data_IF_920731449937
#
_entry.id   IF_920731449937
#
_cell.length_a   1.000
_cell.length_b   1.000
_cell.length_c   1.000
_cell.angle_alpha   90.00
_cell.angle_beta   90.00
_cell.angle_gamma   90.00
#
_symmetry.space_group_name_H-M   'P 1'
#
loop_
_entity.id
_entity.type
_entity.pdbx_description
1 polymer ?
#
# COMPACT_ATOMS: atom_id res chain seq x y z
N UNK A 1 -8.02 -4.95 -27.23
CA UNK A 1 -6.59 -3.97 -26.99
C UNK A 1 -7.13 -4.05 -25.47
N UNK A 2 -7.01 -4.62 -24.85
CA UNK A 2 -6.55 -5.51 -23.44
C UNK A 2 -5.07 -5.57 -22.36
N UNK A 3 -4.19 -4.94 -22.51
CA UNK A 3 -3.37 -5.16 -21.98
C UNK A 3 -2.17 -3.86 -21.86
N UNK A 4 -2.06 -3.37 -20.95
CA UNK A 4 -1.57 -2.31 -19.98
C UNK A 4 -1.79 -2.30 -18.99
N UNK A 5 -2.16 -2.82 -17.91
CA UNK A 5 -2.65 -2.13 -16.45
C UNK A 5 -1.74 -2.94 -15.48
N UNK A 6 -1.14 -3.66 -16.00
CA UNK A 6 -0.45 -4.30 -14.15
C UNK A 6 1.20 -3.62 -13.79
N UNK A 7 1.87 -3.11 -14.64
CA UNK A 7 2.19 -2.05 -14.25
C UNK A 7 2.02 -1.14 -13.68
N UNK A 8 0.83 -0.88 -13.19
CA UNK A 8 0.14 0.37 -12.42
C UNK A 8 0.62 -0.16 -11.01
N UNK A 9 0.51 -1.27 -10.36
CA UNK A 9 0.89 -1.45 -8.89
C UNK A 9 1.98 -0.87 -8.48
N UNK A 10 3.36 -0.55 -9.93
CA UNK A 10 4.51 -0.34 -9.61
C UNK A 10 4.74 1.33 -10.16
N UNK A 11 3.60 1.90 -10.59
CA UNK A 11 3.83 3.30 -11.15
C UNK A 11 2.74 4.19 -10.78
N UNK A 12 1.71 3.52 -9.57
CA UNK A 12 1.75 4.50 -8.31
C UNK A 12 2.72 5.33 -7.71
N UNK A 13 3.48 4.90 -7.27
CA UNK A 13 5.13 5.34 -6.76
C UNK A 13 5.53 6.48 -7.50
N UNK A 14 5.53 6.79 -8.79
CA UNK A 14 6.29 7.61 -9.32
C UNK A 14 5.55 8.73 -9.42
N UNK A 15 4.30 9.07 -9.49
CA UNK A 15 3.53 10.01 -8.99
C UNK A 15 3.83 10.76 -7.75
N UNK A 16 4.24 10.14 -6.63
CA UNK A 16 4.34 10.41 -5.38
C UNK A 16 5.49 11.48 -5.51
N UNK A 17 6.58 11.43 -5.96
CA UNK A 17 8.06 11.78 -6.60
C UNK A 17 7.93 13.54 -6.66
N UNK A 18 6.38 13.89 -7.78
CA UNK A 18 6.58 15.20 -8.04
C UNK A 18 5.96 15.82 -7.40
N UNK A 19 5.16 16.33 -6.43
CA UNK A 19 4.64 17.29 -5.15
C UNK A 19 5.99 17.35 -3.98
N UNK A 20 6.67 16.76 -3.79
CA UNK A 20 7.71 17.29 -2.60
C UNK A 20 8.62 18.31 -3.68
N UNK A 21 8.23 19.52 -2.73
CA UNK A 21 9.06 20.90 -2.38
C UNK A 21 9.67 21.09 -3.71
N UNK A 22 9.17 21.90 -4.66
CA UNK A 22 10.15 22.65 -5.79
C UNK A 22 10.80 23.78 -5.39
N UNK A 23 12.37 23.61 -4.76
CA UNK A 23 13.51 24.42 -4.87
C UNK A 23 14.12 24.01 -6.20
N UNK A 24 14.04 25.03 -7.23
CA UNK A 24 15.30 25.14 -7.91
C UNK A 24 16.79 24.34 -8.26
N UNK A 25 16.32 24.05 -9.38
CA UNK A 25 17.89 24.09 -10.47
C UNK A 25 19.15 23.53 -10.02
N UNK A 26 19.18 22.18 -11.29
CA UNK A 26 20.23 22.13 -11.76
C UNK A 26 20.00 21.36 -13.00
N UNK A 27 20.19 21.41 -13.99
CA UNK A 27 20.60 20.10 -15.36
C UNK A 27 21.42 19.47 -14.94
N UNK A 28 21.32 18.35 -15.55
CA UNK A 28 22.21 17.67 -15.86
C UNK A 28 21.84 16.47 -17.36
N UNK A 29 22.14 16.75 -18.25
CA UNK A 29 22.20 16.22 -19.61
C UNK A 29 22.49 14.39 -19.35
N UNK A 30 21.99 13.34 -19.75
CA UNK A 30 22.09 12.39 -20.91
C UNK A 30 20.72 10.79 -20.57
N UNK A 31 19.94 11.57 -21.68
CA UNK A 31 19.07 10.39 -22.21
C UNK A 31 18.96 10.56 -23.49
N UNK A 32 19.94 9.20 -23.56
CA UNK A 32 19.78 8.84 -25.06
C UNK A 32 18.04 8.87 -25.53
N UNK A 33 17.67 9.81 -26.41
CA UNK A 33 16.42 9.70 -26.80
C UNK A 33 15.90 8.70 -27.84
N UNK A 34 14.96 8.14 -27.27
CA UNK A 34 14.12 7.13 -28.84
C UNK A 34 13.16 7.81 -29.62
N UNK A 35 13.04 8.38 -30.79
CA UNK A 35 12.15 8.83 -31.23
C UNK A 35 11.38 8.26 -32.11
N UNK A 36 10.17 8.49 -31.73
CA UNK A 36 8.70 8.00 -32.35
C UNK A 36 8.06 8.92 -33.10
N UNK A 37 8.42 9.10 -34.71
CA UNK A 37 7.78 9.82 -35.69
C UNK A 37 6.09 9.98 -35.39
N UNK A 38 5.74 10.38 -35.56
CA UNK A 38 4.17 10.79 -35.83
C UNK A 38 3.99 12.15 -35.88
N UNK A 39 4.22 12.45 -37.97
CA UNK A 39 3.50 13.15 -38.71
C UNK A 39 1.52 13.41 -38.29
N UNK A 40 0.83 14.31 -38.61
CA UNK A 40 1.04 16.00 -38.82
C UNK A 40 -0.39 16.36 -38.54
N UNK A 41 -0.11 17.83 -38.28
CA UNK A 41 -0.81 18.89 -38.92
C UNK A 41 -1.13 20.49 -38.42
N UNK A 42 -0.55 21.48 -38.67
CA UNK A 42 -0.57 22.19 -37.99
C UNK A 42 -1.90 23.23 -38.11
N UNK A 43 -2.85 23.68 -37.16
CA UNK A 43 -3.94 24.81 -36.62
C UNK A 43 -3.59 25.63 -35.60
N UNK A 44 -3.41 26.75 -35.87
CA UNK A 44 -3.89 27.80 -35.01
C UNK A 44 -4.88 28.14 -34.58
N UNK A 45 -4.96 27.86 -33.13
CA UNK A 45 -6.17 28.36 -32.26
C UNK A 45 -5.85 29.52 -31.92
N UNK A 46 -6.73 30.68 -32.12
CA UNK A 46 -7.05 32.33 -31.15
C UNK A 46 -8.03 31.76 -30.81
N UNK A 47 -8.37 31.92 -29.24
CA UNK A 47 -8.88 32.41 -28.15
C UNK A 47 -10.69 32.28 -28.45
N UNK A 48 -11.15 31.83 -27.43
CA UNK A 48 -12.59 32.36 -26.83
C UNK A 48 -13.48 32.01 -27.31
N UNK A 49 -14.48 31.59 -25.89
CA UNK A 49 -15.88 31.08 -25.31
C UNK A 49 -16.52 29.99 -26.30
N UNK A 50 -17.34 29.09 -25.40
CA UNK A 50 -18.71 28.68 -25.26
C UNK A 50 -18.64 27.61 -24.17
N UNK A 51 -19.74 28.40 -23.03
CA UNK A 51 -20.06 27.89 -22.24
C UNK A 51 -21.40 27.00 -22.91
N UNK A 52 -21.65 25.16 -22.40
CA UNK A 52 -22.93 25.10 -23.16
C UNK A 52 -23.85 24.51 -21.51
N UNK A 53 -24.73 24.96 -21.37
CA UNK A 53 -25.48 24.45 -20.65
C UNK A 53 -26.03 23.06 -20.79
N UNK A 54 -26.74 22.09 -20.28
CA UNK A 54 -27.58 20.65 -20.82
C UNK A 54 -29.31 21.30 -20.40
N UNK A 55 -29.99 20.56 -20.78
CA UNK A 55 -31.29 20.66 -20.62
C UNK A 55 -32.26 20.51 -19.10
N UNK A 56 -31.21 20.15 -18.36
CA UNK A 56 -31.14 20.43 -16.82
C UNK A 56 -30.56 21.27 -15.91
N UNK A 57 -29.97 22.16 -16.78
CA UNK A 57 -29.56 23.69 -16.00
C UNK A 57 -27.96 23.25 -15.02
N UNK A 58 -27.34 21.80 -15.57
CA UNK A 58 -26.21 21.93 -14.93
C UNK A 58 -25.37 22.49 -16.12
N UNK A 59 -24.10 22.73 -15.15
CA UNK A 59 -23.20 23.34 -16.09
C UNK A 59 -21.77 22.95 -15.91
N UNK A 60 -21.85 22.29 -17.44
CA UNK A 60 -20.76 21.07 -17.68
C UNK A 60 -19.91 22.00 -17.40
N UNK A 61 -18.52 21.87 -16.71
CA UNK A 61 -17.06 22.39 -16.91
C UNK A 61 -16.37 21.56 -18.15
N UNK A 62 -15.57 22.47 -18.90
CA UNK A 62 -14.75 21.54 -19.46
C UNK A 62 -13.01 22.09 -19.40
N UNK A 63 -13.15 22.74 -18.57
CA UNK A 63 -11.69 23.70 -17.61
C UNK A 63 -11.29 22.91 -16.35
N UNK A 64 -10.25 22.04 -16.12
CA UNK A 64 -9.53 21.31 -15.35
C UNK A 64 -9.86 22.07 -14.27
N UNK A 65 -9.22 23.11 -14.31
CA UNK A 65 -8.80 24.04 -13.14
C UNK A 65 -10.39 24.62 -12.55
N UNK A 66 -11.49 24.59 -13.13
CA UNK A 66 -12.88 25.60 -12.72
C UNK A 66 -13.45 23.41 -11.78
N UNK A 67 -13.02 22.25 -12.54
CA UNK A 67 -13.48 20.92 -12.11
C UNK A 67 -12.69 20.76 -10.26
N UNK A 68 -11.88 21.07 -10.62
CA UNK A 68 -10.59 20.94 -9.37
C UNK A 68 -11.66 22.05 -8.42
N UNK A 69 -11.78 22.87 -8.17
CA UNK A 69 -12.16 24.07 -7.80
C UNK A 69 -13.30 23.79 -6.76
N UNK A 70 -14.11 23.08 -7.74
CA UNK A 70 -15.47 22.84 -7.81
C UNK A 70 -15.59 21.39 -6.90
N UNK A 71 -14.35 20.15 -7.20
CA UNK A 71 -14.21 19.58 -6.49
C UNK A 71 -13.73 19.79 -4.83
N UNK A 72 -12.79 20.64 -4.67
CA UNK A 72 -12.80 21.55 -3.35
C UNK A 72 -14.36 21.89 -2.73
N UNK A 73 -15.04 22.61 -3.49
CA UNK A 73 -16.02 23.01 -2.59
C UNK A 73 -16.92 22.12 -2.76
N UNK A 74 -17.30 20.74 -3.17
CA UNK A 74 -18.23 20.00 -3.45
C UNK A 74 -17.96 18.79 -2.11
N UNK A 75 -16.46 19.13 -1.85
CA UNK A 75 -15.88 18.20 -0.41
C UNK A 75 -15.97 19.12 0.52
N UNK A 76 -15.44 20.46 1.00
CA UNK A 76 -16.27 20.67 2.09
C UNK A 76 -17.70 20.83 2.47
N UNK A 77 -18.80 20.76 1.25
CA UNK A 77 -19.73 20.68 1.54
C UNK A 77 -20.60 19.36 1.83
N UNK A 78 -19.70 18.29 1.89
CA UNK A 78 -20.14 16.94 1.74
C UNK A 78 -21.09 16.79 0.84
N UNK A 79 -20.83 17.11 -0.14
CA UNK A 79 -22.13 16.95 -1.82
C UNK A 79 -21.04 16.94 -3.05
N UNK A 80 -20.31 15.57 -2.84
CA UNK A 80 -19.41 15.03 -3.70
C UNK A 80 -20.20 14.59 -5.25
N UNK A 81 -21.17 14.14 -4.70
CA UNK A 81 -22.38 13.18 -6.04
C UNK A 81 -21.82 13.93 -7.48
N UNK A 82 -22.09 15.14 -7.53
CA UNK A 82 -21.82 16.11 -8.64
C UNK A 82 -20.62 15.72 -9.28
N UNK A 83 -19.38 15.73 -8.68
CA UNK A 83 -18.32 14.90 -9.06
C UNK A 83 -17.77 14.23 -9.74
N UNK A 84 -18.88 13.22 -9.54
CA UNK A 84 -18.44 11.90 -10.18
C UNK A 84 -18.85 12.24 -11.68
N UNK A 85 -19.79 12.98 -12.21
CA UNK A 85 -19.65 13.17 -13.63
C UNK A 85 -18.71 13.27 -14.27
N UNK A 86 -17.55 14.12 -13.52
CA UNK A 86 -16.23 14.02 -14.02
C UNK A 86 -15.01 13.24 -14.29
N UNK A 87 -14.94 12.02 -13.36
CA UNK A 87 -14.91 10.95 -13.60
C UNK A 87 -14.46 10.25 -14.84
N UNK A 88 -13.33 9.79 -15.14
CA UNK A 88 -12.91 8.87 -16.60
C UNK A 88 -13.86 7.57 -16.29
N UNK A 89 -13.62 7.41 -17.26
CA UNK A 89 -14.40 5.85 -17.43
C UNK A 89 -13.46 4.85 -16.71
N UNK A 90 -12.50 4.75 -16.40
CA UNK A 90 -11.63 4.16 -15.72
C UNK A 90 -12.06 3.67 -14.28
N UNK A 91 -12.26 5.68 -13.88
CA UNK A 91 -12.89 5.29 -12.93
C UNK A 91 -14.23 4.69 -12.21
N UNK A 92 -15.13 4.97 -13.22
CA UNK A 92 -16.52 4.46 -13.07
C UNK A 92 -16.26 2.72 -13.33
N UNK A 93 -15.68 2.48 -13.95
CA UNK A 93 -14.99 0.84 -14.11
C UNK A 93 -14.97 0.05 -12.81
N UNK A 94 -14.73 1.26 -11.98
CA UNK A 94 -13.97 0.51 -10.41
C UNK A 94 -14.77 1.20 -9.22
N UNK A 95 -15.07 2.18 -9.15
CA UNK A 95 -16.23 2.66 -7.86
C UNK A 95 -17.09 3.16 -8.33
N UNK A 96 -18.58 2.70 -8.21
CA UNK A 96 -19.76 3.31 -8.49
C UNK A 96 -19.76 4.75 -7.13
N UNK A 97 -21.29 5.78 -7.75
CA UNK A 97 -21.52 6.94 -7.00
C UNK A 97 -21.14 6.99 -5.67
N UNK A 98 -22.31 5.59 -5.42
CA UNK A 98 -22.19 5.62 -3.89
C UNK A 98 -20.75 5.46 -3.20
N UNK A 99 -19.60 4.75 -3.71
CA UNK A 99 -18.51 4.22 -3.23
C UNK A 99 -17.32 5.66 -3.26
N UNK A 100 -17.94 6.48 -4.30
CA UNK A 100 -17.04 7.51 -4.78
C UNK A 100 -17.39 8.84 -3.53
N UNK A 101 -18.66 8.68 -3.09
CA UNK A 101 -19.09 9.89 -2.00
C UNK A 101 -18.69 8.92 -0.68
N UNK A 102 -18.88 7.77 -0.46
CA UNK A 102 -18.10 7.42 0.76
C UNK A 102 -16.49 7.30 0.89
N UNK A 103 -15.70 7.78 -0.03
CA UNK A 103 -14.48 7.73 -0.01
C UNK A 103 -14.19 9.29 0.27
N UNK A 104 -14.80 10.18 -0.04
CA UNK A 104 -14.87 11.87 0.61
C UNK A 104 -15.11 11.91 2.15
N UNK A 105 -16.32 11.02 2.19
CA UNK A 105 -17.27 11.48 3.74
C UNK A 105 -16.62 10.20 4.38
N UNK A 106 -15.82 9.58 4.26
CA UNK A 106 -14.90 9.02 5.52
C UNK A 106 -13.66 9.78 5.97
N UNK A 107 -13.23 10.48 5.01
CA UNK A 107 -12.56 11.66 5.36
C UNK A 107 -12.87 12.83 6.78
N UNK A 108 -13.91 13.25 6.03
CA UNK A 108 -14.76 14.02 7.31
C UNK A 108 -14.82 13.43 8.13
N UNK A 109 -15.64 12.37 8.05
CA UNK A 109 -15.96 11.18 9.61
C UNK A 109 -14.92 11.20 10.61
N UNK A 110 -13.66 10.72 9.53
CA UNK A 110 -12.65 10.25 10.51
C UNK A 110 -11.94 11.63 10.92
N UNK A 111 -11.22 12.85 10.43
CA UNK A 111 -10.60 13.62 10.32
C UNK A 111 -11.24 14.87 11.03
N UNK A 112 -12.48 14.68 10.70
CA UNK A 112 -13.31 16.10 11.44
C UNK A 112 -13.80 17.05 10.01
N UNK A 113 -14.12 18.38 10.35
CA UNK A 113 -14.66 19.42 9.00
C UNK A 113 -12.84 19.81 8.59
N UNK A 114 -13.15 20.09 7.10
CA UNK A 114 -12.30 20.90 6.37
C UNK A 114 -12.14 22.47 7.17
N UNK A 115 -11.05 22.91 7.65
CA UNK A 115 -10.50 24.15 8.27
C UNK A 115 -9.79 24.63 7.44
N UNK A 116 -9.16 24.30 6.69
CA UNK A 116 -8.63 25.45 5.25
C UNK A 116 -7.88 24.65 4.39
N UNK A 117 -7.72 25.08 2.90
CA UNK A 117 -6.83 24.24 2.13
C UNK A 117 -6.06 25.46 1.30
N UNK A 118 -5.09 24.78 1.38
CA UNK A 118 -3.71 25.64 0.98
C UNK A 118 -3.89 25.91 -0.21
N UNK A 119 -3.43 27.04 -1.49
CA UNK A 119 -3.09 27.33 -2.70
C UNK A 119 -2.55 25.59 -3.13
N UNK A 120 -3.15 25.61 -4.29
CA UNK A 120 -2.73 24.58 -5.47
C UNK A 120 -1.79 24.92 -5.97
N UNK A 121 -0.69 23.51 -6.23
CA UNK A 121 0.08 24.00 -7.20
C UNK A 121 -0.03 22.76 -8.26
N UNK A 122 0.09 23.29 -9.63
CA UNK A 122 0.08 22.78 -10.69
C UNK A 122 1.06 21.57 -11.25
N UNK A 123 1.02 20.86 -11.51
CA UNK A 123 1.93 19.34 -12.26
C UNK A 123 1.71 19.09 -13.56
N UNK A 124 2.38 19.62 -14.59
CA UNK A 124 1.94 18.59 -15.95
C UNK A 124 3.23 17.76 -16.15
N UNK A 125 2.67 16.47 -16.51
CA UNK A 125 3.90 15.73 -16.70
C UNK A 125 2.81 14.80 -17.63
N UNK A 126 3.74 14.02 -18.88
CA UNK A 126 3.38 12.83 -19.74
C UNK A 126 1.92 12.84 -20.01
N UNK A 127 1.33 13.98 -20.42
CA UNK A 127 0.11 14.62 -20.51
C UNK A 127 -1.51 14.33 -19.39
N UNK A 128 -0.66 14.62 -18.19
CA UNK A 128 -1.50 14.13 -17.38
C UNK A 128 -1.56 15.63 -16.95
N UNK A 129 -2.36 16.47 -16.11
CA UNK A 129 -2.45 17.43 -15.32
C UNK A 129 -2.76 17.15 -13.70
N UNK A 130 -1.81 17.56 -12.47
CA UNK A 130 -2.11 17.33 -11.69
C UNK A 130 -2.49 18.29 -10.89
N UNK A 131 -3.43 18.88 -9.55
CA UNK A 131 -3.51 19.87 -9.02
C UNK A 131 -3.29 19.30 -7.53
N UNK A 132 -2.43 19.33 -7.13
CA UNK A 132 -1.80 19.28 -5.18
C UNK A 132 -2.09 20.39 -4.77
N UNK A 133 -2.38 19.79 -3.25
CA UNK A 133 -2.72 20.77 -2.33
C UNK A 133 -3.09 20.34 -0.71
N UNK A 134 -3.15 20.63 -0.13
CA UNK A 134 -2.73 20.44 1.30
C UNK A 134 -4.76 20.63 1.65
N UNK A 135 -5.07 19.29 2.20
CA UNK A 135 -6.57 19.88 2.64
C UNK A 135 -6.30 19.57 4.30
N UNK A 136 -6.75 21.02 4.81
CA UNK A 136 -6.30 20.63 6.33
C UNK A 136 -7.54 20.22 7.40
N UNK A 137 -7.92 19.09 7.71
CA UNK A 137 -9.03 19.07 8.82
C UNK A 137 -8.76 19.31 9.82
N UNK A 138 -9.84 19.36 11.13
CA UNK A 138 -9.73 19.54 12.49
C UNK A 138 -8.47 18.44 12.66
N UNK A 139 -8.56 16.80 12.63
CA UNK A 139 -7.40 16.12 12.93
C UNK A 139 -6.20 15.89 11.97
N UNK A 140 -6.35 16.61 11.16
CA UNK A 140 -5.39 15.84 10.02
C UNK A 140 -5.02 16.83 9.13
N UNK A 141 -3.69 16.62 8.48
CA UNK A 141 -3.31 17.41 7.01
C UNK A 141 -3.73 16.43 5.97
N UNK A 142 -3.69 16.98 4.98
CA UNK A 142 -3.86 15.94 3.56
C UNK A 142 -3.67 16.31 2.51
N UNK A 143 -2.08 16.56 2.24
CA UNK A 143 -1.81 16.08 0.64
C UNK A 143 -2.98 14.88 -0.24
N UNK A 144 -3.66 16.19 -1.27
CA UNK A 144 -4.41 15.69 -1.82
C UNK A 144 -3.97 16.30 -3.32
N UNK A 145 -4.30 15.08 -4.30
CA UNK A 145 -4.00 15.76 -5.84
C UNK A 145 -5.09 14.94 -6.81
N UNK A 146 -5.60 15.96 -7.73
CA UNK A 146 -6.77 15.42 -8.43
C UNK A 146 -6.10 15.68 -9.88
N UNK A 147 -5.90 14.43 -10.84
CA UNK A 147 -4.93 14.38 -11.74
C UNK A 147 -6.17 14.29 -12.69
N UNK A 148 -5.56 14.62 -13.91
CA UNK A 148 -6.60 14.90 -15.07
C UNK A 148 -6.11 14.15 -16.23
N UNK A 149 -7.05 13.27 -17.04
CA UNK A 149 -6.15 12.51 -17.95
C UNK A 149 -6.89 13.09 -19.63
N UNK A 150 -6.98 13.58 -20.44
CA UNK A 150 -7.32 14.16 -21.40
C UNK A 150 -8.59 14.99 -21.25
N UNK A 151 -8.81 15.99 -20.30
CA UNK A 151 -9.88 16.63 -19.59
C UNK A 151 -10.81 15.58 -18.59
N UNK A 152 -10.50 14.62 -18.44
CA UNK A 152 -11.51 13.64 -17.41
C UNK A 152 -10.36 13.30 -16.12
N UNK A 153 -11.55 13.57 -14.81
CA UNK A 153 -10.48 12.92 -13.81
C UNK A 153 -10.28 11.74 -13.93
N UNK A 154 -9.12 11.24 -13.68
CA UNK A 154 -8.66 10.09 -14.25
C UNK A 154 -7.89 9.76 -12.86
N UNK A 155 -7.70 10.61 -11.83
CA UNK A 155 -6.84 9.68 -10.79
C UNK A 155 -7.15 10.80 -9.81
N UNK A 156 -7.48 10.22 -8.12
CA UNK A 156 -7.49 11.05 -6.81
C UNK A 156 -6.72 10.57 -5.80
N UNK A 157 -5.78 11.20 -5.78
CA UNK A 157 -4.92 11.13 -4.37
C UNK A 157 -4.89 11.38 -2.88
N UNK A 158 -4.87 10.87 -2.10
CA UNK A 158 -5.32 11.78 -0.33
C UNK A 158 -4.48 11.31 0.40
N UNK A 159 -3.54 11.39 0.97
CA UNK A 159 -2.73 10.88 1.79
C UNK A 159 -3.03 11.44 3.57
N UNK A 160 -3.59 11.50 3.90
CA UNK A 160 -3.89 11.84 5.20
C UNK A 160 -2.73 11.76 6.53
N UNK A 161 -2.17 12.93 7.37
CA UNK A 161 -1.14 12.64 8.22
C UNK A 161 -1.93 13.39 9.34
N UNK A 162 -2.36 12.55 10.71
CA UNK A 162 -2.84 12.87 11.64
C UNK A 162 -1.90 14.31 12.38
N UNK A 163 -2.59 14.96 13.10
CA UNK A 163 -1.96 16.22 14.11
C UNK A 163 -1.96 16.26 15.42
N UNK A 164 -2.27 15.40 15.53
CA UNK A 164 -2.88 14.99 17.15
C UNK A 164 -3.20 13.60 17.41
N UNK A 165 -2.80 12.89 18.40
CA UNK A 165 -3.36 11.74 19.04
C UNK A 165 -5.06 11.75 19.20
N UNK A 166 -5.83 10.72 18.58
CA UNK A 166 -7.00 10.52 19.09
C UNK A 166 -7.12 8.98 19.23
N UNK A 167 -8.90 9.20 19.90
CA UNK A 167 -9.23 7.76 20.00
C UNK A 167 -10.70 7.58 19.12
N UNK A 168 -10.77 6.76 18.08
CA UNK A 168 -12.09 6.16 17.44
C UNK A 168 -12.87 5.23 18.23
N UNK A 169 -14.16 5.59 18.55
CA UNK A 169 -14.64 4.28 18.67
C UNK A 169 -15.17 3.99 17.84
N UNK A 170 -15.08 2.69 16.71
CA UNK A 170 -15.47 1.91 15.91
C UNK A 170 -16.77 0.85 16.06
N UNK A 171 -17.14 0.30 16.97
CA UNK A 171 -17.76 -0.40 18.12
C UNK A 171 -18.19 -0.06 19.12
N UNK A 172 -19.53 -0.47 19.96
CA UNK A 172 -19.96 -0.78 21.21
C UNK A 172 -18.29 -1.53 22.08
N UNK A 173 -16.84 -2.16 21.71
CA UNK A 173 -16.43 -3.29 22.02
C UNK A 173 -15.42 -2.61 21.39
N UNK A 174 -14.89 -1.93 20.21
CA UNK A 174 -13.67 -1.82 19.30
C UNK A 174 -13.22 -0.34 19.53
N UNK A 175 -12.06 0.06 19.91
CA UNK A 175 -11.29 1.03 19.60
C UNK A 175 -10.19 1.11 18.74
N UNK A 176 -10.04 2.19 18.23
CA UNK A 176 -8.71 2.40 17.48
C UNK A 176 -8.29 4.11 18.19
N UNK A 177 -6.50 3.71 18.71
CA UNK A 177 -6.06 5.03 18.98
C UNK A 177 -5.39 5.35 17.99
N UNK A 178 -5.21 6.73 17.59
CA UNK A 178 -4.53 6.67 16.48
C UNK A 178 -3.45 8.06 16.52
N UNK A 179 -2.29 7.77 16.31
CA UNK A 179 -0.64 8.30 16.97
C UNK A 179 0.34 8.16 15.92
N UNK A 180 1.59 8.73 16.24
CA UNK A 180 2.54 8.97 15.37
C UNK A 180 3.62 7.95 16.33
N UNK A 181 4.25 7.31 15.40
CA UNK A 181 5.43 6.99 16.32
C UNK A 181 6.96 7.39 15.87
N UNK A 182 7.84 7.64 16.46
CA UNK A 182 9.03 8.33 15.73
C UNK A 182 10.04 7.46 15.47
N UNK A 183 10.72 7.47 13.97
CA UNK A 183 11.51 6.43 13.86
C UNK A 183 12.81 7.63 13.05
N UNK A 184 13.85 7.80 13.99
CA UNK A 184 14.54 8.43 13.15
C UNK A 184 14.07 9.81 12.93
N UNK A 185 13.57 10.42 13.08
CA UNK A 185 13.29 11.71 13.00
C UNK A 185 11.79 11.67 11.89
N UNK A 186 11.72 10.59 11.62
CA UNK A 186 10.35 10.04 10.75
C UNK A 186 8.96 9.94 11.33
N UNK A 187 8.18 10.92 10.68
CA UNK A 187 6.81 10.74 12.61
C UNK A 187 6.03 9.84 11.60
N UNK A 188 5.91 8.66 11.61
CA UNK A 188 4.88 7.38 11.04
C UNK A 188 3.39 7.27 12.22
N UNK A 189 2.40 7.47 11.24
CA UNK A 189 0.89 7.29 11.34
C UNK A 189 1.43 5.70 11.89
N UNK A 190 -0.04 5.59 12.98
CA UNK A 190 -0.01 4.49 13.74
C UNK A 190 -0.82 4.14 14.46
N UNK A 191 -1.81 3.25 14.30
CA UNK A 191 -3.27 2.71 14.56
C UNK A 191 -3.07 1.12 15.70
N UNK A 192 -3.44 1.74 16.64
CA UNK A 192 -3.64 0.70 18.05
C UNK A 192 -4.79 0.43 17.79
N UNK A 193 -4.88 -1.09 17.42
CA UNK A 193 -7.21 -1.41 17.26
C UNK A 193 -7.16 -2.69 18.83
N UNK A 194 -7.93 -2.02 19.75
CA UNK A 194 -8.36 -2.96 20.91
C UNK A 194 -9.47 -3.09 21.25
N UNK A 195 -9.60 -4.67 22.35
CA UNK A 195 -10.87 -4.29 22.86
C UNK A 195 -10.91 -4.41 24.62
N UNK A 196 -11.83 -3.34 25.36
CA UNK A 196 -11.52 -3.25 26.44
C UNK A 196 -10.62 -2.83 27.19
N UNK A 197 -10.53 -2.83 28.54
CA UNK A 197 -8.95 -2.30 29.38
C UNK A 197 -7.94 -3.29 29.29
N UNK A 198 -8.25 -5.05 29.25
CA UNK A 198 -7.82 -5.52 30.15
C UNK A 198 -6.55 -5.95 29.07
N UNK A 199 -5.23 -6.77 29.72
CA UNK A 199 -4.24 -7.11 28.80
C UNK A 199 -4.47 -7.61 27.75
N UNK A 200 -4.08 -7.68 26.82
CA UNK A 200 -4.74 -8.69 25.62
C UNK A 200 -3.27 -9.49 24.97
N UNK A 201 -3.53 -10.33 23.92
CA UNK A 201 -2.49 -10.91 23.00
C UNK A 201 -2.19 -10.00 22.12
N UNK A 202 -1.10 -9.27 21.80
CA UNK A 202 -1.34 -8.54 20.85
C UNK A 202 -0.35 -8.93 19.45
N UNK A 203 -0.79 -8.10 17.77
CA UNK A 203 -0.38 -8.65 16.77
C UNK A 203 0.61 -7.15 16.19
N UNK A 204 1.70 -7.28 16.04
CA UNK A 204 1.81 -6.51 15.01
C UNK A 204 2.09 -6.85 13.61
N UNK A 205 0.91 -6.09 12.97
CA UNK A 205 1.02 -6.22 10.90
C UNK A 205 2.17 -5.66 10.70
N UNK A 206 3.22 -5.98 9.73
CA UNK A 206 3.92 -6.15 9.06
C UNK A 206 3.49 -6.00 7.25
N UNK A 207 3.33 -5.04 6.75
CA UNK A 207 3.02 -4.94 5.46
C UNK A 207 3.74 -5.60 4.27
N UNK A 208 3.11 -6.07 3.05
CA UNK A 208 3.86 -6.99 2.07
C UNK A 208 4.74 -5.84 1.31
N UNK A 209 5.64 -5.81 0.10
CA UNK A 209 6.19 -5.16 -0.65
C UNK A 209 5.71 -3.57 -1.06
N UNK A 210 6.36 -2.81 -1.29
CA UNK A 210 6.58 -1.14 -2.14
C UNK A 210 5.64 -0.68 -0.74
N UNK A 211 5.65 1.13 -1.11
CA UNK A 211 5.60 1.85 -0.12
C UNK A 211 3.53 1.67 0.26
N UNK A 212 3.12 1.44 1.48
CA UNK A 212 1.81 1.30 2.46
C UNK A 212 1.61 1.84 3.20
N UNK A 213 0.15 2.49 3.50
CA UNK A 213 -0.15 3.28 4.26
C UNK A 213 0.07 1.62 5.63
N UNK A 214 -1.14 2.48 6.82
CA UNK A 214 -1.06 1.35 8.15
C UNK A 214 -2.34 0.27 7.88
N UNK A 215 -3.13 0.70 6.52
CA UNK A 215 -4.26 -0.34 6.65
C UNK A 215 -4.09 -1.67 5.31
N UNK A 216 -2.65 -1.10 4.85
CA UNK A 216 -2.27 -2.20 3.69
C UNK A 216 -2.78 -1.63 2.45
N UNK A 217 -3.66 -0.55 2.77
CA UNK A 217 -4.76 -0.06 1.65
C UNK A 217 -4.19 -0.40 -0.24
N UNK A 218 -5.16 -1.09 -0.87
CA UNK A 218 -4.68 -1.15 -2.23
C UNK A 218 -6.52 -1.06 -2.99
N UNK A 219 -6.38 -0.36 -3.63
CA UNK A 219 -7.32 0.16 -4.54
C UNK A 219 -8.56 0.50 -3.07
N UNK A 220 -9.59 -0.41 -3.66
CA UNK A 220 -11.10 0.62 -2.22
C UNK A 220 -10.94 -0.92 -1.34
N UNK A 221 -9.47 -1.71 -1.44
CA UNK A 221 -9.62 -2.94 0.11
C UNK A 221 -8.74 -2.21 1.07
N UNK A 222 -8.62 -3.04 2.03
CA UNK A 222 -7.90 -2.55 3.41
C UNK A 222 -7.51 -3.41 4.52
N UNK A 223 -7.37 -4.15 3.85
CA UNK A 223 -7.43 -5.80 4.35
C UNK A 223 -6.56 -5.49 5.91
N UNK A 224 -5.65 -4.79 6.49
CA UNK A 224 -5.01 -4.75 8.05
C UNK A 224 -6.29 -4.19 8.64
N UNK A 225 -7.19 -3.12 8.01
CA UNK A 225 -8.47 -2.78 9.17
C UNK A 225 -9.11 -3.68 9.15
N UNK A 226 -9.42 -4.65 8.41
CA UNK A 226 -10.43 -5.75 8.34
C UNK A 226 -9.85 -6.80 9.01
N UNK A 227 -8.55 -7.22 9.48
CA UNK A 227 -7.54 -7.98 10.09
C UNK A 227 -7.71 -7.28 11.48
N UNK A 228 -7.21 -6.17 11.87
CA UNK A 228 -7.30 -5.85 13.50
C UNK A 228 -8.73 -5.31 14.12
N UNK A 229 -9.69 -5.03 13.29
CA UNK A 229 -10.85 -4.63 13.82
C UNK A 229 -11.74 -6.49 14.27
N UNK A 230 -11.68 -7.05 13.19
CA UNK A 230 -12.18 -8.24 13.77
C UNK A 230 -11.27 -9.59 14.83
N UNK A 231 -9.68 -8.88 14.70
CA UNK A 231 -9.29 -9.91 15.62
C UNK A 231 -9.54 -9.03 17.26
N UNK A 232 -9.86 -7.37 17.12
CA UNK A 232 -10.38 -7.10 18.56
C UNK A 232 -11.24 -7.52 18.72
N UNK A 233 -12.40 -8.30 18.16
CA UNK A 233 -13.46 -8.59 18.56
C UNK A 233 -13.47 -10.08 19.12
N UNK A 234 -12.29 -10.96 18.99
CA UNK A 234 -11.57 -11.99 19.10
C UNK A 234 -10.75 -11.95 20.44
N UNK A 235 -10.77 -10.69 21.19
CA UNK A 235 -9.93 -10.41 21.80
C UNK A 235 -8.12 -10.64 21.73
N UNK A 236 -7.90 -9.93 20.77
CA UNK A 236 -6.62 -10.00 19.90
C UNK A 236 -6.56 -8.62 19.59
N UNK A 237 -5.28 -7.78 20.36
CA UNK A 237 -5.12 -6.18 19.78
C UNK A 237 -4.12 -6.63 18.65
N UNK A 238 -4.04 -5.46 18.03
CA UNK A 238 -3.39 -5.07 16.67
C UNK A 238 -2.35 -3.85 16.79
N UNK A 239 -1.32 -3.50 16.36
CA UNK A 239 -0.62 -2.51 15.93
C UNK A 239 -0.42 -2.19 14.64
N UNK A 240 -0.83 -1.47 13.45
CA UNK A 240 -0.76 -1.09 12.51
C UNK A 240 0.28 0.29 12.40
N UNK A 241 0.93 0.25 11.21
CA UNK A 241 2.19 1.64 11.11
C UNK A 241 2.15 1.67 9.32
N UNK A 242 2.19 2.81 8.81
CA UNK A 242 2.84 3.12 7.71
C UNK A 242 3.82 3.08 7.45
N UNK A 243 4.78 2.06 6.32
CA UNK A 243 6.13 2.34 6.02
C UNK A 243 6.39 3.55 5.87
N UNK A 244 7.80 4.31 6.17
CA UNK A 244 8.36 5.59 5.84
C UNK A 244 8.04 5.78 3.88
N UNK A 245 8.30 4.92 3.31
CA UNK A 245 8.37 4.79 2.28
C UNK A 245 6.85 4.92 1.35
N UNK A 246 5.95 5.06 1.80
CA UNK A 246 4.68 5.76 1.52
C UNK A 246 4.73 6.83 1.68
N UNK A 247 4.83 7.73 2.63
CA UNK A 247 4.70 9.13 3.74
C UNK A 247 6.21 9.91 3.29
N UNK A 248 7.11 9.36 3.41
CA UNK A 248 8.34 10.10 2.91
C UNK A 248 9.57 9.66 1.70
N UNK A 249 8.88 8.47 0.76
CA UNK A 249 9.10 8.50 -0.10
C UNK A 249 10.22 8.98 -0.93
N UNK A 250 9.89 10.48 -1.36
CA UNK A 250 10.85 11.75 -1.43
C UNK A 250 12.16 11.62 -1.01
N UNK A 251 12.19 11.04 0.33
CA UNK A 251 13.48 11.38 1.26
C UNK A 251 14.21 9.68 1.50
N UNK A 252 13.56 9.01 0.56
CA UNK A 252 13.91 7.31 0.74
C UNK A 252 14.92 7.48 -0.31
N UNK A 253 16.42 7.33 0.24
CA UNK A 253 17.35 7.45 -0.81
C UNK A 253 17.82 5.96 -1.30
N UNK A 254 18.55 6.24 -2.62
CA UNK A 254 19.15 4.71 -3.32
C UNK A 254 19.92 4.09 -2.51
N UNK A 255 20.48 4.68 -1.36
CA UNK A 255 21.26 4.27 -0.04
C UNK A 255 20.77 3.34 0.78
N UNK A 256 18.87 3.72 0.80
CA UNK A 256 18.31 2.65 1.86
C UNK A 256 18.08 1.61 1.48
N UNK A 257 17.85 0.62 2.81
CA UNK A 257 17.52 -1.19 2.49
C UNK A 257 16.38 -1.30 3.14
N UNK A 258 16.32 -2.59 3.90
CA UNK A 258 15.26 -3.43 4.39
C UNK A 258 15.64 -2.63 5.67
N UNK A 259 16.86 -2.21 6.17
CA UNK A 259 16.88 -1.47 7.79
C UNK A 259 15.64 -0.40 8.03
N UNK A 260 15.75 0.59 6.77
CA UNK A 260 14.88 1.70 6.71
C UNK A 260 13.63 1.57 6.48
N UNK A 261 13.39 0.69 5.22
CA UNK A 261 11.72 -0.16 5.14
C UNK A 261 11.02 -0.72 5.60
N UNK A 262 11.74 -1.34 6.79
CA UNK A 262 11.28 -2.30 7.60
C UNK A 262 11.97 -2.42 9.68
N UNK A 263 13.07 -2.86 9.43
CA UNK A 263 13.73 -2.98 10.69
C UNK A 263 13.27 -2.37 11.61
N UNK A 264 14.13 -0.80 10.99
CA UNK A 264 13.77 0.33 11.97
C UNK A 264 12.58 0.55 12.70
N UNK A 265 11.69 0.47 11.62
CA UNK A 265 10.56 1.05 11.63
C UNK A 265 9.81 0.23 12.28
N UNK A 266 9.53 -1.25 11.94
CA UNK A 266 8.54 -1.98 12.64
C UNK A 266 9.36 -1.99 14.39
N UNK A 267 10.77 -2.46 14.42
CA UNK A 267 11.60 -2.53 15.54
C UNK A 267 10.99 -1.50 16.67
N UNK A 268 10.72 -0.20 16.23
CA UNK A 268 10.40 1.11 17.24
C UNK A 268 8.66 0.48 17.50
N UNK A 269 8.25 0.20 16.17
CA UNK A 269 6.51 -0.11 16.52
C UNK A 269 6.88 -1.47 17.79
N UNK A 270 7.76 -2.47 17.52
CA UNK A 270 7.58 -3.58 18.45
C UNK A 270 7.53 -2.95 19.88
N UNK A 271 8.81 -2.01 19.97
CA UNK A 271 9.16 -1.87 21.25
C UNK A 271 8.36 -0.69 22.16
N UNK A 272 7.22 -0.01 21.08
CA UNK A 272 6.39 0.70 21.49
C UNK A 272 5.13 -0.58 22.22
N UNK A 273 4.78 -1.57 21.58
CA UNK A 273 4.28 -2.63 22.33
C UNK A 273 4.53 -3.26 23.71
N UNK A 274 5.88 -3.41 23.71
CA UNK A 274 6.48 -4.05 24.92
C UNK A 274 6.16 -2.86 25.78
N UNK A 275 6.09 -1.66 25.72
CA UNK A 275 5.26 -0.52 27.04
C UNK A 275 4.12 0.00 26.74
N UNK A 276 3.03 -0.86 26.49
CA UNK A 276 1.96 -0.26 26.52
C UNK A 276 1.11 -2.00 27.27
N UNK A 277 0.46 -1.34 28.38
CA UNK A 277 -0.10 -1.96 29.02
C UNK A 277 -1.23 -2.85 28.89
N UNK A 278 -1.55 -2.84 28.06
CA UNK A 278 -2.97 -3.49 27.45
C UNK A 278 -2.24 -4.29 26.76
N UNK A 279 -0.80 -4.77 26.52
CA UNK A 279 -0.35 -5.52 25.40
C UNK A 279 0.06 -6.90 26.73
N UNK A 280 -0.60 -8.28 26.29
CA UNK A 280 0.17 -9.37 26.97
C UNK A 280 1.57 -10.47 26.57
N UNK A 281 0.97 -10.30 25.13
CA UNK A 281 2.42 -10.79 25.00
C UNK A 281 2.33 -10.55 23.48
N UNK A 282 3.11 -10.38 22.52
CA UNK A 282 3.27 -9.67 21.17
C UNK A 282 3.60 -11.36 20.48
N UNK A 283 2.70 -11.14 19.09
CA UNK A 283 3.02 -12.10 17.99
C UNK A 283 3.26 -10.84 16.24
N UNK A 284 3.83 -11.22 15.54
CA UNK A 284 3.92 -10.90 14.49
C UNK A 284 3.38 -11.23 13.16
N UNK A 285 2.37 -10.59 12.52
CA UNK A 285 1.85 -11.14 11.43
C UNK A 285 2.56 -10.21 10.38
N UNK A 286 3.07 -10.99 9.60
CA UNK A 286 3.87 -11.02 8.08
C UNK A 286 3.20 -10.94 6.93
N UNK A 287 2.72 -10.00 6.35
CA UNK A 287 1.62 -10.28 4.90
C UNK A 287 2.74 -10.20 4.03
N UNK A 288 2.59 -10.84 2.85
CA UNK A 288 3.36 -11.15 1.53
C UNK A 288 4.88 -11.08 1.88
N UNK A 289 5.61 -10.43 1.29
CA UNK A 289 6.95 -10.00 1.74
C UNK A 289 7.50 -9.60 3.34
N UNK A 290 6.55 -8.93 3.79
CA UNK A 290 6.10 -8.98 5.08
C UNK A 290 6.41 -9.98 6.51
N UNK A 291 6.26 -11.50 5.50
CA UNK A 291 6.77 -12.45 6.16
C UNK A 291 8.45 -12.69 5.94
N UNK A 292 8.80 -12.85 5.46
CA UNK A 292 9.90 -13.03 5.81
C UNK A 292 11.13 -11.93 6.34
N UNK A 293 10.38 -10.71 6.47
CA UNK A 293 10.82 -9.43 7.41
C UNK A 293 10.39 -9.81 8.81
N UNK A 294 8.75 -10.82 9.36
CA UNK A 294 8.75 -11.10 10.43
C UNK A 294 9.50 -12.11 10.74
N UNK A 295 10.21 -13.17 10.12
CA UNK A 295 11.19 -14.48 10.49
C UNK A 295 12.46 -13.52 10.81
N UNK A 296 12.66 -12.56 10.24
CA UNK A 296 14.21 -12.24 10.30
C UNK A 296 14.05 -11.20 11.90
N UNK A 297 13.02 -10.17 11.89
CA UNK A 297 12.95 -9.18 13.09
C UNK A 297 12.89 -11.00 14.72
N UNK A 298 12.28 -12.16 14.22
CA UNK A 298 12.15 -12.85 15.57
C UNK A 298 13.40 -13.19 15.96
N UNK A 299 14.39 -13.21 16.01
CA UNK A 299 15.53 -13.37 16.21
C UNK A 299 16.13 -12.40 17.44
N UNK A 300 15.95 -10.95 16.75
CA UNK A 300 16.05 -10.03 17.48
C UNK A 300 15.12 -9.77 18.82
N UNK A 301 13.81 -10.14 18.41
CA UNK A 301 12.71 -9.41 19.18
C UNK A 301 11.96 -10.75 19.73
N UNK A 302 12.30 -12.03 19.70
CA UNK A 302 11.87 -13.20 20.41
C UNK A 302 10.03 -13.34 20.59
N UNK A 303 9.08 -12.83 19.28
CA UNK A 303 7.69 -12.65 19.81
C UNK A 303 7.48 -14.19 20.09
N UNK A 304 6.15 -14.06 21.16
CA UNK A 304 5.40 -15.18 21.25
C UNK A 304 5.18 -16.30 19.86
N UNK A 305 4.76 -15.96 19.16
CA UNK A 305 4.72 -16.56 17.39
C UNK A 305 4.85 -15.40 16.57
N UNK A 306 5.19 -16.20 15.22
CA UNK A 306 4.62 -16.19 13.90
C UNK A 306 3.28 -15.84 13.16
N UNK A 307 3.00 -15.34 12.37
CA UNK A 307 1.74 -15.37 11.41
C UNK A 307 2.48 -14.78 10.25
N UNK A 308 2.57 -15.93 9.41
CA UNK A 308 3.10 -15.91 7.77
C UNK A 308 1.52 -15.68 6.51
N UNK A 309 0.95 -14.85 6.79
CA UNK A 309 -0.35 -14.22 5.85
C UNK A 309 0.34 -14.15 4.31
N UNK A 310 -0.13 -15.19 3.36
CA UNK A 310 0.05 -15.08 2.13
C UNK A 310 1.21 -14.88 1.84
N UNK A 311 2.48 -15.27 2.44
CA UNK A 311 3.58 -15.10 2.39
C UNK A 311 4.30 -16.38 1.66
N UNK A 312 5.92 -15.84 1.71
CA UNK A 312 7.04 -17.00 1.36
C UNK A 312 7.82 -17.02 1.86
N UNK A 313 8.77 -18.04 1.25
CA UNK A 313 10.32 -18.47 1.79
C UNK A 313 10.90 -18.21 0.36
N UNK A 314 10.49 -18.13 -0.66
CA UNK A 314 11.31 -18.03 -1.90
C UNK A 314 12.14 -16.99 -1.77
N UNK A 315 12.87 -16.59 -2.91
CA UNK A 315 13.97 -15.33 -2.58
C UNK A 315 12.73 -14.55 -3.84
N UNK A 316 12.64 -13.19 -3.50
CA UNK A 316 11.94 -11.96 -3.67
C UNK A 316 11.98 -12.09 -4.92
N UNK A 317 13.23 -12.19 -6.12
CA UNK A 317 14.12 -11.77 -6.88
C UNK A 317 13.21 -13.12 -7.96
N UNK A 318 12.83 -14.10 -7.60
CA UNK A 318 11.94 -15.19 -8.23
C UNK A 318 10.81 -15.17 -8.15
N UNK A 319 10.25 -14.90 -7.23
CA UNK A 319 8.63 -14.41 -6.96
C UNK A 319 8.58 -13.26 -8.03
N UNK A 320 9.45 -12.23 -7.86
CA UNK A 320 9.00 -11.03 -8.66
C UNK A 320 9.13 -11.45 -10.18
N UNK A 321 9.67 -11.83 -10.39
CA UNK A 321 10.28 -12.76 -11.85
C UNK A 321 9.15 -13.35 -12.25
N UNK A 322 8.39 -14.41 -11.65
CA UNK A 322 6.93 -15.10 -12.12
C UNK A 322 6.05 -14.16 -12.34
N UNK A 323 5.67 -13.03 -11.38
CA UNK A 323 4.83 -11.70 -11.32
C UNK A 323 5.32 -10.86 -12.73
N UNK A 324 6.02 -10.60 -12.83
CA UNK A 324 6.24 -9.62 -14.17
C UNK A 324 6.11 -10.55 -15.37
N UNK A 325 6.74 -11.75 -15.50
CA UNK A 325 6.64 -12.84 -16.82
C UNK A 325 5.12 -13.04 -16.87
N UNK A 326 4.19 -13.17 -16.13
CA UNK A 326 3.07 -13.47 -15.76
C UNK A 326 1.95 -12.05 -16.86
N UNK A 327 2.39 -10.85 -16.21
CA UNK A 327 1.85 -9.57 -16.54
C UNK A 327 2.53 -9.36 -17.72
N UNK A 328 3.80 -9.61 -18.73
CA UNK A 328 3.83 -9.36 -19.33
C UNK A 328 5.38 -9.76 -20.06
N UNK A 329 4.71 -11.38 -20.91
CA UNK A 329 5.10 -12.47 -21.38
C UNK A 329 6.06 -11.90 -22.03
N UNK A 330 5.94 -11.19 -23.01
CA UNK A 330 6.60 -10.77 -24.52
C UNK A 330 8.17 -10.42 -23.52
N UNK A 331 8.27 -9.93 -22.70
CA UNK A 331 9.45 -9.33 -21.93
C UNK A 331 10.32 -10.31 -21.34
N UNK A 332 9.46 -11.49 -21.00
CA UNK A 332 10.30 -12.35 -20.45
C UNK A 332 12.22 -13.07 -20.25
N UNK A 333 12.78 -12.51 -21.33
CA UNK A 333 14.62 -12.35 -21.68
C UNK A 333 14.75 -11.20 -20.80
N UNK A 334 13.92 -10.28 -20.71
CA UNK A 334 14.51 -8.87 -20.34
C UNK A 334 14.32 -9.23 -18.66
N UNK A 335 13.09 -9.95 -18.32
CA UNK A 335 13.41 -10.05 -16.78
C UNK A 335 13.84 -11.40 -16.34
N UNK A 336 14.39 -12.10 -16.75
CA UNK A 336 15.51 -13.57 -16.28
C UNK A 336 16.44 -12.60 -16.55
N UNK A 337 17.32 -11.70 -16.90
CA UNK A 337 18.50 -11.12 -17.28
C UNK A 337 18.58 -10.11 -15.90
N UNK A 338 17.72 -9.25 -15.96
CA UNK A 338 16.99 -8.29 -14.44
C UNK A 338 17.25 -9.25 -13.12
N UNK A 339 16.16 -10.13 -12.71
CA UNK A 339 16.21 -10.53 -11.63
C UNK A 339 17.47 -11.80 -11.74
N UNK A 340 18.17 -12.32 -12.19
CA UNK A 340 19.35 -12.77 -12.22
C UNK A 340 20.47 -12.10 -11.86
N UNK A 341 20.60 -10.62 -11.96
CA UNK A 341 21.17 -9.64 -11.70
C UNK A 341 21.50 -9.27 -10.33
N UNK A 342 19.59 -8.98 -10.41
CA UNK A 342 19.50 -8.41 -8.29
C UNK A 342 20.17 -9.84 -7.99
N UNK A 343 19.85 -11.53 -7.83
CA UNK A 343 20.41 -12.28 -7.37
C UNK A 343 21.71 -12.38 -7.15
N UNK A 344 22.67 -11.40 -8.11
CA UNK A 344 24.00 -12.00 -8.18
C UNK A 344 24.82 -10.49 -7.48
N UNK A 345 23.53 -9.27 -6.42
CA UNK A 345 24.45 -8.65 -5.91
C UNK A 345 24.68 -8.40 -4.38
N UNK A 346 25.95 -8.16 -4.62
CA UNK A 346 26.42 -8.19 -2.63
C UNK A 346 26.55 -7.07 -2.26
N UNK A 347 27.02 -6.68 -1.10
CA UNK A 347 27.81 -5.07 -0.49
C UNK A 347 28.97 -4.73 -1.30
N UNK A 348 30.02 -5.85 -2.00
CA UNK A 348 30.95 -5.69 -2.34
C UNK A 348 30.84 -4.77 -4.26
N UNK A 349 29.70 -4.88 -4.54
CA UNK A 349 29.30 -4.81 -6.17
C UNK A 349 28.19 -3.32 -5.97
N UNK A 350 27.58 -3.50 -5.47
CA UNK A 350 26.68 -2.11 -5.01
C UNK A 350 27.38 -1.11 -5.70
N UNK A 351 26.18 -0.25 -6.65
CA UNK A 351 26.59 1.28 -7.39
C UNK A 351 25.28 2.23 -7.63
N UNK A 352 24.37 1.77 -6.97
CA UNK A 352 22.82 2.56 -7.36
C UNK A 352 22.52 2.03 -8.24
N UNK A 353 22.36 0.77 -8.94
CA UNK A 353 21.40 -0.17 -10.29
C UNK A 353 20.11 0.03 -9.64
N UNK A 354 19.91 -0.36 -10.50
CA UNK A 354 18.12 -0.51 -10.26
C UNK A 354 17.59 -1.73 -11.06
N UNK A 355 16.73 -3.00 -9.90
CA UNK A 355 16.36 -4.12 -10.55
C UNK A 355 15.04 -4.11 -10.50
N UNK A 356 14.16 -4.19 -11.25
CA UNK A 356 12.53 -4.22 -10.38
C UNK A 356 12.10 -3.25 -9.81
N UNK A 357 12.46 -1.86 -9.93
CA UNK A 357 12.07 -0.85 -9.14
C UNK A 357 12.90 -1.11 -7.64
N UNK A 358 13.79 -1.57 -7.12
CA UNK A 358 14.90 -2.01 -6.17
C UNK A 358 15.97 -1.32 -6.31
N UNK A 359 16.65 -1.45 -5.82
CA UNK A 359 18.27 -0.39 -5.58
C UNK A 359 19.31 -1.71 -5.82
N UNK A 360 20.16 -1.75 -6.11
CA UNK A 360 21.37 -3.01 -5.71
C UNK A 360 21.80 -2.42 -3.89
N UNK A 361 21.14 -1.45 -3.29
CA UNK A 361 21.55 -1.60 -2.22
C UNK A 361 20.90 -2.40 -1.73
N UNK A 362 19.09 -2.68 -1.75
CA UNK A 362 18.27 -2.79 -0.91
C UNK A 362 18.34 -4.47 -1.62
N UNK A 363 18.56 -4.73 -2.70
CA UNK A 363 19.25 -6.09 -3.04
C UNK A 363 20.66 -7.17 -2.57
N UNK A 364 21.42 -6.03 -2.28
CA UNK A 364 22.57 -6.93 -1.56
C UNK A 364 22.15 -6.73 -0.26
N UNK A 365 21.46 -6.04 0.84
CA UNK A 365 20.54 -6.57 1.88
C UNK A 365 20.05 -7.54 2.14
N UNK A 366 19.15 -7.26 0.96
CA UNK A 366 18.19 -8.78 0.88
C UNK A 366 18.85 -10.44 0.54
N UNK A 367 19.65 -9.97 0.14
CA UNK A 367 20.63 -11.29 -0.63
C UNK A 367 21.18 -11.83 0.99
N UNK A 368 21.37 -11.35 1.56
CA UNK A 368 21.92 -11.37 3.22
C UNK A 368 21.26 -12.55 3.79
N UNK A 369 19.82 -12.50 4.14
CA UNK A 369 19.23 -12.95 5.08
C UNK A 369 19.07 -14.38 4.25
N UNK A 370 19.37 -15.80 5.84
CA UNK A 370 19.45 -17.32 4.82
C UNK A 370 17.76 -17.68 5.13
N UNK A 371 16.61 -17.09 4.78
CA UNK A 371 15.68 -17.40 4.94
C UNK A 371 14.88 -18.65 5.27
N UNK A 372 15.65 -19.52 4.13
CA UNK A 372 15.66 -21.10 4.34
C UNK A 372 15.96 -21.52 5.53
N UNK A 373 17.31 -21.06 6.23
CA UNK A 373 17.84 -21.78 7.27
C UNK A 373 17.04 -21.16 8.32
N UNK A 374 17.24 -19.83 8.93
CA UNK A 374 16.12 -19.43 9.44
C UNK A 374 14.44 -20.23 9.79
N UNK A 375 14.12 -20.13 8.90
CA UNK A 375 12.65 -20.71 8.92
C UNK A 375 12.91 -22.48 9.26
N UNK A 376 14.18 -23.06 8.98
CA UNK A 376 14.57 -24.50 9.35
C UNK A 376 14.93 -24.37 11.07
N UNK A 377 15.74 -23.28 11.09
CA UNK A 377 16.09 -22.92 12.67
C UNK A 377 15.07 -22.67 13.55
N UNK A 378 13.98 -21.88 13.18
CA UNK A 378 12.96 -21.24 13.99
C UNK A 378 12.25 -22.49 14.72
N UNK A 379 12.36 -22.04 16.44
CA UNK A 379 11.99 -22.28 17.42
C UNK A 379 10.75 -21.98 18.42
N UNK A 380 9.98 -20.74 17.61
CA UNK A 380 9.14 -20.40 18.62
C UNK A 380 8.28 -20.46 17.50
N UNK A 381 6.69 -20.56 17.72
CA UNK A 381 5.32 -21.23 17.15
C UNK A 381 4.98 -20.58 15.98
N UNK A 382 5.15 -20.86 14.72
CA UNK A 382 4.59 -20.16 13.13
C UNK A 382 3.51 -20.81 12.92
N UNK A 383 2.72 -19.97 12.52
CA UNK A 383 1.18 -20.49 11.59
C UNK A 383 1.66 -19.80 10.24
N UNK A 384 1.12 -20.65 9.31
CA UNK A 384 1.36 -20.64 7.99
C UNK A 384 0.22 -20.08 7.22
N UNK A 385 -0.32 -19.44 6.69
CA UNK A 385 -1.90 -19.02 5.65
C UNK A 385 -1.47 -18.52 4.69
N UNK A 386 -1.81 -19.34 4.10
CA UNK A 386 -2.06 -19.12 2.34
C UNK A 386 -3.28 -19.25 1.52
N UNK A 387 -3.71 -18.26 0.63
CA UNK A 387 -4.87 -18.41 0.26
C UNK A 387 -4.84 -18.88 -1.18
N UNK A 388 -6.05 -19.55 -1.80
CA UNK A 388 -5.90 -20.59 -3.26
C UNK A 388 -6.49 -19.49 -4.08
N UNK A 389 -6.78 -18.95 -3.92
CA UNK A 389 -6.80 -18.07 -5.28
C UNK A 389 -5.96 -16.53 -5.57
N UNK A 390 -4.95 -16.78 -4.74
CA UNK A 390 -3.87 -16.16 -4.68
C UNK A 390 -3.11 -15.50 -6.07
N UNK A 391 -2.60 -14.88 -6.41
CA UNK A 391 -2.31 -14.31 -7.73
C UNK A 391 -0.93 -13.78 -8.05
N UNK A 392 -0.75 -14.02 -6.32
CA UNK A 392 1.24 -13.28 -5.86
C UNK A 392 2.12 -14.41 -5.82
N UNK A 393 1.63 -15.32 -5.19
CA UNK A 393 1.73 -16.45 -4.47
C UNK A 393 1.74 -17.80 -5.54
N UNK A 394 2.66 -18.40 -5.57
CA UNK A 394 2.34 -19.66 -6.60
C UNK A 394 2.41 -20.92 -5.71
N UNK A 395 2.33 -22.01 -6.63
CA UNK A 395 2.61 -23.54 -5.87
C UNK A 395 3.79 -24.02 -5.26
N UNK A 396 4.97 -23.50 -5.94
CA UNK A 396 6.68 -23.88 -5.82
C UNK A 396 6.86 -22.73 -4.31
N UNK A 397 5.88 -21.96 -3.95
CA UNK A 397 6.23 -21.40 -2.28
C UNK A 397 5.18 -22.22 -1.38
N UNK A 398 4.01 -22.38 -1.67
CA UNK A 398 3.40 -23.45 -0.90
C UNK A 398 4.27 -24.34 -0.56
N UNK A 399 5.01 -25.61 -1.59
CA UNK A 399 5.76 -26.46 -1.31
C UNK A 399 7.39 -26.13 -1.23
N UNK A 400 7.64 -25.01 -1.42
CA UNK A 400 8.12 -24.97 -0.09
C UNK A 400 8.17 -25.08 1.14
N UNK A 401 6.96 -23.96 1.75
CA UNK A 401 6.78 -23.89 2.67
C UNK A 401 6.51 -25.33 3.81
N UNK A 402 5.99 -26.42 3.04
CA UNK A 402 5.86 -27.66 2.99
C UNK A 402 7.11 -28.58 3.74
N UNK A 403 8.07 -28.17 3.00
CA UNK A 403 9.26 -29.13 3.23
C UNK A 403 9.93 -28.65 3.90
N UNK A 404 9.85 -27.27 4.13
CA UNK A 404 10.67 -26.28 5.27
C UNK A 404 10.19 -26.92 6.89
N UNK A 405 8.54 -27.07 6.94
CA UNK A 405 8.48 -27.16 7.96
C UNK A 405 8.19 -28.95 8.19
N UNK A 406 8.63 -29.49 7.08
CA UNK A 406 8.37 -30.93 7.51
C UNK A 406 9.12 -32.01 8.93
N UNK A 407 8.46 -32.28 9.49
CA UNK A 407 8.27 -32.54 11.20
C UNK A 407 8.88 -31.89 11.85
N UNK A 408 8.25 -30.46 11.93
CA UNK A 408 7.71 -29.20 13.16
C UNK A 408 7.32 -29.33 13.67
N UNK A 409 6.49 -29.67 15.46
CA UNK A 409 5.57 -29.60 15.72
C UNK A 409 5.14 -28.17 16.42
N UNK A 410 6.73 -27.04 15.86
CA UNK A 410 5.99 -26.52 16.31
C UNK A 410 5.51 -24.64 14.98
N UNK A 411 5.21 -25.33 13.84
CA UNK A 411 4.75 -24.94 12.74
C UNK A 411 3.59 -25.57 12.52
N UNK A 412 2.31 -25.09 11.72
CA UNK A 412 0.89 -25.19 11.18
C UNK A 412 1.25 -24.29 9.87
N UNK A 413 0.56 -25.12 8.53
CA UNK A 413 0.07 -24.88 7.50
C UNK A 413 -1.63 -24.94 7.40
N UNK A 414 -1.92 -23.74 6.88
CA UNK A 414 -3.35 -23.60 6.19
C UNK A 414 -3.44 -22.87 4.81
N UNK A 415 -4.07 -23.73 3.60
CA UNK A 415 -4.07 -23.11 2.94
C UNK A 415 -6.34 -23.38 2.90
N UNK A 416 -6.39 -21.93 2.18
CA UNK A 416 -7.67 -21.25 2.08
C UNK A 416 -8.46 -20.72 0.80
N UNK A 417 -8.89 -21.68 0.38
CA UNK A 417 -9.74 -22.04 -1.04
C UNK A 417 -10.55 -20.75 -1.09
N UNK A 418 -10.40 -20.51 -2.11
CA UNK A 418 -11.10 -18.94 -2.63
C UNK A 418 -11.27 -17.55 -2.43
N UNK A 419 -9.73 -17.56 -1.65
CA UNK A 419 -9.42 -16.17 -0.95
C UNK A 419 -8.56 -15.77 -2.00
N UNK A 420 -8.01 -14.26 -2.36
CA UNK A 420 -7.13 -14.14 -2.74
C UNK A 420 -6.07 -13.43 -1.94
N UNK A 421 -4.84 -12.69 -2.63
CA UNK A 421 -4.01 -12.30 -2.01
C UNK A 421 -4.16 -11.20 -0.70
N UNK A 422 -4.94 -10.60 -0.72
CA UNK A 422 -5.37 -9.66 0.21
C UNK A 422 -6.48 -9.87 0.99
N UNK A 423 -6.93 -11.36 0.83
CA UNK A 423 -7.90 -11.94 2.09
C UNK A 423 -9.55 -11.92 1.74
N UNK A 424 -9.46 -11.27 0.29
CA UNK A 424 -11.18 -11.24 0.22
C UNK A 424 -11.66 -12.25 -0.63
N UNK A 425 -12.73 -12.77 -0.60
CA UNK A 425 -13.65 -13.89 -1.33
C UNK A 425 -13.56 -13.46 -2.98
N UNK A 426 -12.68 -14.33 -3.48
CA UNK A 426 -12.58 -14.36 -5.07
C UNK A 426 -13.05 -15.86 -5.79
N UNK A 427 -13.80 -15.38 -6.68
CA UNK A 427 -14.68 -16.26 -7.83
C UNK A 427 -13.53 -16.73 -8.50
N UNK A 428 -12.12 -15.62 -8.77
CA UNK A 428 -11.26 -16.14 -9.44
C UNK A 428 -9.55 -15.17 -9.36
N UNK A 429 -8.65 -16.23 -10.00
CA UNK A 429 -7.39 -15.52 -10.17
C UNK A 429 -6.62 -14.06 -10.88
N UNK A 430 -8.02 -13.47 -11.22
CA UNK A 430 -7.70 -12.11 -11.85
C UNK A 430 -7.78 -11.09 -10.90
N UNK A 431 -6.37 -10.44 -11.10
CA UNK A 431 -5.96 -9.37 -9.74
C UNK A 431 -7.40 -8.00 -9.57
N UNK A 432 -7.93 -7.84 -10.71
CA UNK A 432 -8.88 -7.23 -10.92
C UNK A 432 -10.05 -7.31 -9.90
N UNK A 433 -10.56 -8.72 -9.68
CA UNK A 433 -12.06 -9.16 -8.53
C UNK A 433 -11.48 -8.49 -7.98
N UNK A 434 -10.18 -8.36 -7.10
CA UNK A 434 -9.88 -7.91 -6.00
C UNK A 434 -10.96 -6.86 -5.65
N UNK A 435 -10.55 -5.78 -6.56
CA UNK A 435 -11.27 -4.50 -6.36
C UNK A 435 -12.67 -4.47 -6.30
N UNK A 436 -13.62 -5.67 -6.71
CA UNK A 436 -14.72 -5.57 -7.11
C UNK A 436 -15.76 -6.50 -6.55
N UNK A 437 -15.42 -7.60 -5.54
CA UNK A 437 -15.88 -8.53 -4.52
C UNK A 437 -14.58 -7.93 -3.18
N UNK A 438 -15.79 -7.41 -2.42
CA UNK A 438 -15.18 -6.11 -0.96
C UNK A 438 -15.87 -7.44 0.26
N UNK A 439 -16.03 -8.72 0.15
CA UNK A 439 -15.88 -9.71 0.70
C UNK A 439 -15.13 -9.93 1.83
N UNK A 440 -14.57 -9.38 2.62
CA UNK A 440 -13.29 -10.12 3.57
C UNK A 440 -13.09 -11.40 4.27
N UNK A 441 -12.46 -12.35 3.97
CA UNK A 441 -12.38 -13.95 4.11
C UNK A 441 -12.69 -13.97 6.08
N UNK A 442 -13.47 -14.17 7.13
CA UNK A 442 -13.81 -14.29 8.35
C UNK A 442 -12.53 -15.48 8.39
N UNK A 443 -12.40 -16.69 7.49
CA UNK A 443 -11.90 -17.91 8.19
C UNK A 443 -10.46 -17.55 7.72
N UNK A 444 -9.61 -16.20 7.49
CA UNK A 444 -8.31 -15.61 7.66
C UNK A 444 -8.13 -15.68 9.23
N UNK A 445 -9.11 -14.68 9.81
CA UNK A 445 -9.33 -14.03 11.04
C UNK A 445 -9.69 -15.29 11.73
N UNK A 446 -10.30 -16.69 11.68
CA UNK A 446 -10.09 -17.71 12.51
C UNK A 446 -9.10 -18.19 12.71
N UNK A 447 -8.02 -18.42 11.50
CA UNK A 447 -6.66 -19.13 11.22
C UNK A 447 -5.82 -18.45 11.87
N UNK A 448 -5.78 -16.80 11.96
CA UNK A 448 -4.98 -16.04 12.65
C UNK A 448 -5.06 -16.11 13.72
N UNK A 449 -6.16 -16.19 14.67
CA UNK A 449 -6.46 -16.17 16.14
C UNK A 449 -6.21 -17.65 16.75
N UNK A 450 -6.50 -18.50 15.50
CA UNK A 450 -6.03 -19.97 16.16
C UNK A 450 -4.73 -20.14 16.10
N UNK A 451 -3.97 -19.46 15.35
CA UNK A 451 -2.00 -19.34 15.78
C UNK A 451 -1.96 -18.51 16.84
N UNK A 452 -2.45 -17.96 17.38
CA UNK A 452 -2.56 -16.23 18.69
C UNK A 452 -2.44 -17.37 20.11
N UNK A 453 -3.85 -18.10 19.74
CA UNK A 453 -4.31 -18.76 20.85
C UNK A 453 -3.44 -20.08 21.56
N UNK A 454 -2.57 -20.74 20.57
CA UNK A 454 -1.91 -21.83 20.89
C UNK A 454 -1.00 -21.88 21.83
#
# INVERSE_FOLDING_TARGET
>A
MKKLYLPVLLMTCLLMAACGDADKTKENDASTSITVETETSNGSVTDVTTEASDDNGAVQLSDNDKIYDFAIECWKKRDVAPLYEYCSKDIKDLIDEDGFIGMFDDFIDNFGAITSVDEKDVVEAQGMQSYCTTVHFENADCPASFTFINGELGGISMLPTFTKDFTKEVSDTVKEDYFQIDSDGYKLTAVFTYSGSDAQPTVLLINGSGPSDYNEATGLVAPFEEIARRLADKGINSLRMEKRTYRFGDKFKPTDDLDEEYFTDFGNAYKWLQNDSRVSDIYIVGHSLGAQIALEMSDEYKPAGLVFLNGTMRHLADVAYDQYVEADPANKAAYTQMFSAAKAVTAANVSGANYGGLTDYYWADYNDMDLEGDMKAVTIPVTIINCGADSQIYDADIDLFKTLIEGKDNCTFTLLPGINHFGYKSEGQNAYDTFKNREFATEIIDAIAAGIKK
#
